data_IF_694667863380
#
_entry.id   IF_694667863380
#
_cell.length_a   1.000
_cell.length_b   1.000
_cell.length_c   1.000
_cell.angle_alpha   90.00
_cell.angle_beta   90.00
_cell.angle_gamma   90.00
#
_symmetry.space_group_name_H-M   'P 1'
#
loop_
_entity.id
_entity.type
_entity.pdbx_description
1 polymer ?
#
# COMPACT_ATOMS: atom_id res chain seq x y z
N UNK A 1 22.99 -4.14 4.92
CA UNK A 1 22.04 -3.30 3.80
C UNK A 1 21.47 -2.92 4.48
N UNK A 2 21.08 -1.67 3.82
CA UNK A 2 19.69 -0.83 4.22
C UNK A 2 18.45 -0.92 3.51
N UNK A 3 17.33 -2.40 3.18
CA UNK A 3 16.87 -2.79 2.73
C UNK A 3 15.82 -1.88 2.24
N UNK A 4 15.39 -1.32 0.86
CA UNK A 4 14.61 -0.59 0.58
C UNK A 4 13.05 -0.75 0.65
N UNK A 5 12.45 0.66 1.47
CA UNK A 5 11.26 0.66 1.91
C UNK A 5 10.86 1.63 0.26
N UNK A 6 9.94 0.93 -0.26
CA UNK A 6 8.96 0.83 -1.43
C UNK A 6 8.37 2.27 -1.72
N UNK A 7 8.15 2.27 -0.32
CA UNK A 7 7.26 3.96 -0.14
C UNK A 7 5.87 3.88 0.30
N UNK A 8 5.44 5.09 0.24
CA UNK A 8 3.71 5.03 0.52
C UNK A 8 3.13 4.36 -1.61
N UNK A 9 2.12 3.91 -0.80
CA UNK A 9 1.27 2.67 -1.67
C UNK A 9 0.17 2.77 -1.39
N UNK A 10 -0.86 2.93 -2.39
CA UNK A 10 -2.31 2.25 -2.25
C UNK A 10 -2.21 0.42 -2.44
N UNK A 11 -2.79 0.04 -1.58
CA UNK A 11 -3.12 -1.25 -1.80
C UNK A 11 -4.48 -2.15 -1.59
N UNK A 12 -4.54 -3.29 -2.92
CA UNK A 12 -5.70 -4.00 -2.01
C UNK A 12 -5.21 -5.39 -1.64
N UNK A 13 -6.47 -5.02 -0.45
CA UNK A 13 -6.58 -6.25 0.58
C UNK A 13 -7.63 -7.39 0.12
N UNK A 14 -7.50 -8.37 -0.16
CA UNK A 14 -8.61 -9.71 -0.07
C UNK A 14 -8.05 -10.68 1.19
N UNK A 15 -8.93 -11.29 1.68
CA UNK A 15 -8.64 -12.22 2.83
C UNK A 15 -7.34 -12.05 4.28
N UNK A 16 -7.29 -10.89 4.28
CA UNK A 16 -6.29 -10.08 5.27
C UNK A 16 -4.76 -10.15 4.39
N UNK A 17 -4.75 -10.40 3.37
CA UNK A 17 -3.71 -10.17 2.77
C UNK A 17 -3.30 -8.72 1.46
N UNK A 18 -2.53 -8.99 0.88
CA UNK A 18 -1.91 -7.57 0.02
C UNK A 18 -2.17 -8.79 -1.42
N UNK A 19 -2.91 -8.35 -1.98
CA UNK A 19 -3.04 -8.96 -3.81
C UNK A 19 -2.37 -8.01 -4.55
N UNK A 20 -2.39 -6.99 -4.72
CA UNK A 20 -1.98 -6.03 -5.68
C UNK A 20 -1.83 -4.67 -4.48
N UNK A 21 -0.90 -4.03 -5.26
CA UNK A 21 -0.59 -2.51 -4.80
C UNK A 21 0.03 -2.01 -6.17
N UNK A 22 -0.21 -0.20 -6.01
CA UNK A 22 0.50 0.99 -6.91
C UNK A 22 0.91 1.50 -6.28
N UNK A 23 2.61 1.97 -6.29
CA UNK A 23 2.93 3.16 -5.86
C UNK A 23 2.35 4.70 -5.58
N UNK A 24 2.40 5.61 -4.55
CA UNK A 24 1.68 6.45 -4.58
C UNK A 24 2.84 7.93 -5.17
N UNK A 25 2.67 7.40 -6.45
CA UNK A 25 4.30 8.41 -7.87
C UNK A 25 2.99 9.03 -8.33
N UNK A 26 3.33 9.74 -8.80
CA UNK A 26 2.45 10.46 -9.99
C UNK A 26 4.01 11.38 -10.34
N UNK A 27 4.14 11.86 -12.14
CA UNK A 27 4.58 12.62 -12.56
C UNK A 27 3.92 13.96 -12.52
N UNK A 28 4.85 15.06 -12.28
CA UNK A 28 4.65 16.63 -12.35
C UNK A 28 3.68 16.97 -12.60
N UNK A 29 3.27 16.12 -14.20
CA UNK A 29 2.66 16.78 -15.13
C UNK A 29 1.36 16.64 -15.38
N UNK A 30 1.28 15.19 -14.44
CA UNK A 30 -0.15 14.48 -14.24
C UNK A 30 -0.95 15.06 -13.14
N UNK A 31 -2.47 15.23 -13.63
CA UNK A 31 -3.09 15.34 -12.73
C UNK A 31 -3.20 14.14 -11.24
N UNK A 32 -2.91 14.46 -10.09
CA UNK A 32 -2.63 13.79 -9.26
C UNK A 32 -4.05 12.84 -8.99
N UNK A 33 -5.08 13.93 -8.60
CA UNK A 33 -6.30 13.41 -8.18
C UNK A 33 -6.97 12.71 -9.50
N UNK A 34 -6.96 12.74 -10.85
CA UNK A 34 -7.39 11.92 -11.54
C UNK A 34 -6.47 10.08 -11.41
N UNK A 35 -5.16 10.70 -11.76
CA UNK A 35 -3.96 9.60 -11.46
C UNK A 35 -4.46 8.40 -9.87
N UNK A 36 -4.68 9.21 -9.04
CA UNK A 36 -4.93 8.42 -7.91
C UNK A 36 -6.71 7.74 -8.36
N UNK A 37 -7.42 8.13 -8.52
CA UNK A 37 -8.51 7.67 -8.91
C UNK A 37 -8.76 6.43 -10.14
N UNK A 38 -7.65 6.51 -11.03
CA UNK A 38 -7.32 5.71 -11.69
C UNK A 38 -6.74 4.28 -11.23
N UNK A 39 -5.65 4.54 -10.36
CA UNK A 39 -5.25 3.92 -10.20
C UNK A 39 -5.98 2.73 -8.65
N UNK A 40 -6.95 3.64 -7.54
CA UNK A 40 -7.29 2.69 -6.76
C UNK A 40 -8.71 2.38 -7.78
N UNK A 41 -9.47 2.74 -8.48
CA UNK A 41 -10.72 2.61 -9.36
C UNK A 41 -9.74 0.76 -9.83
N UNK A 42 -8.28 0.93 -10.92
CA UNK A 42 -7.88 -0.20 -10.55
C UNK A 42 -7.53 -1.77 -9.86
N UNK A 43 -7.49 -1.30 -8.53
CA UNK A 43 -6.82 -2.06 -7.27
C UNK A 43 -8.38 -2.98 -6.37
N UNK A 44 -9.19 -1.77 -7.09
CA UNK A 44 -10.66 -2.38 -6.59
C UNK A 44 -11.57 -3.44 -7.29
N UNK A 45 -10.80 -3.36 -8.55
CA UNK A 45 -11.26 -4.96 -8.34
C UNK A 45 -10.53 -6.45 -8.16
N UNK A 46 -9.00 -6.00 -7.67
CA UNK A 46 -8.51 -7.20 -6.40
C UNK A 46 -9.04 -7.09 -5.36
N UNK A 47 -10.00 -6.15 -4.56
CA UNK A 47 -10.28 -6.35 -3.32
C UNK A 47 -10.23 -4.71 -2.37
N UNK A 48 -10.28 -4.75 -1.10
CA UNK A 48 -10.50 -3.38 -0.59
C UNK A 48 -9.35 -2.87 -0.47
N UNK A 49 -9.65 -1.42 -1.39
CA UNK A 49 -7.78 -0.47 -1.46
C UNK A 49 -7.99 0.27 0.00
N UNK A 50 -6.54 0.45 0.43
CA UNK A 50 -5.97 0.72 1.64
C UNK A 50 -5.00 2.11 1.17
N UNK A 51 -4.74 3.31 1.40
CA UNK A 51 -3.55 3.36 1.18
C UNK A 51 -2.47 3.38 2.40
N UNK A 52 -1.16 3.50 2.49
CA UNK A 52 -0.07 2.72 3.59
C UNK A 52 1.09 3.17 3.28
N UNK A 53 2.56 2.44 3.73
CA UNK A 53 3.61 1.82 3.32
C UNK A 53 3.72 0.33 3.41
N UNK A 54 4.48 0.85 2.56
CA UNK A 54 5.45 -1.27 1.94
C UNK A 54 6.80 -0.85 2.84
N UNK A 55 6.57 -1.58 3.72
CA UNK A 55 8.00 -2.17 4.49
C UNK A 55 8.58 -3.77 4.32
N UNK A 56 9.56 -3.37 4.66
CA UNK A 56 10.45 -5.36 4.72
C UNK A 56 10.59 -4.90 6.04
N UNK A 57 10.50 -6.39 6.99
CA UNK A 57 10.97 -6.51 7.96
C UNK A 57 10.43 -8.26 7.88
N UNK A 58 11.74 -8.81 9.17
CA UNK A 58 11.72 -10.16 9.20
C UNK A 58 11.69 -10.97 7.70
N UNK A 59 12.36 -10.58 6.54
CA UNK A 59 12.58 -11.04 5.47
C UNK A 59 11.22 -11.39 4.86
N UNK A 60 10.26 -10.25 5.12
CA UNK A 60 8.90 -10.46 4.59
C UNK A 60 8.56 -8.73 4.10
N UNK A 61 8.28 -8.33 2.99
CA UNK A 61 7.26 -6.91 2.59
C UNK A 61 5.80 -6.88 3.34
N UNK A 62 5.62 -6.24 4.01
CA UNK A 62 4.76 -6.00 4.91
C UNK A 62 3.54 -5.22 4.41
N UNK A 63 2.77 -4.46 4.23
CA UNK A 63 1.97 -3.10 4.07
C UNK A 63 1.09 -2.74 5.45
N UNK A 64 1.45 -1.83 5.93
CA UNK A 64 1.40 -1.12 6.94
C UNK A 64 0.31 -0.13 6.68
N UNK A 65 -1.02 0.18 6.95
CA UNK A 65 -1.97 0.70 6.67
C UNK A 65 -1.86 2.45 7.67
N UNK A 66 -1.79 3.54 6.62
CA UNK A 66 -1.98 4.69 7.26
C UNK A 66 -3.42 5.33 8.29
N UNK A 67 -2.84 5.30 8.97
CA UNK A 67 -3.86 5.76 10.11
C UNK A 67 -4.68 7.61 9.45
N UNK A 68 -5.64 7.45 9.33
CA UNK A 68 -6.68 8.83 9.32
C UNK A 68 -6.02 9.57 10.46
N UNK A 69 -6.25 11.35 10.29
CA UNK A 69 -5.58 11.63 11.13
C UNK A 69 -6.48 11.97 12.40
N UNK A 70 -8.10 11.56 12.01
CA UNK A 70 -8.77 11.31 13.50
C UNK A 70 -8.42 10.29 14.47
N UNK A 71 -7.57 9.22 14.21
CA UNK A 71 -6.66 8.26 14.87
C UNK A 71 -5.45 8.76 15.60
N UNK A 72 -5.41 9.91 15.46
CA UNK A 72 -4.27 10.60 15.89
C UNK A 72 -4.11 11.26 17.63
N UNK A 73 -5.37 10.45 18.54
CA UNK A 73 -6.03 11.07 19.44
C UNK A 73 -5.17 10.88 20.63
N UNK A 74 -5.27 10.62 22.28
CA UNK A 74 -4.28 10.15 23.25
C UNK A 74 -3.98 8.93 23.36
N UNK A 75 -4.66 7.91 22.71
CA UNK A 75 -4.81 6.85 22.25
C UNK A 75 -4.37 6.11 20.80
N UNK A 76 -3.45 6.20 20.61
CA UNK A 76 -3.13 5.98 18.99
C UNK A 76 -3.42 4.11 18.98
N UNK A 77 -4.25 3.88 18.07
CA UNK A 77 -4.65 2.86 17.51
C UNK A 77 -3.57 2.03 16.53
N UNK A 78 -2.84 0.90 16.77
CA UNK A 78 -1.85 0.32 16.42
C UNK A 78 -2.61 0.04 14.73
N UNK A 79 -1.85 0.29 13.73
CA UNK A 79 -2.37 0.84 12.14
C UNK A 79 -2.12 -0.96 12.10
N UNK A 80 -2.75 -1.88 11.48
CA UNK A 80 -2.98 -2.98 10.64
C UNK A 80 -1.79 -2.96 10.03
N UNK A 81 -1.57 -4.25 10.03
CA UNK A 81 -0.52 -4.95 9.02
C UNK A 81 -0.95 -5.95 8.12
N UNK A 82 -0.22 -6.25 7.14
CA UNK A 82 -0.23 -7.30 6.29
C UNK A 82 0.33 -7.84 5.17
N UNK A 83 0.75 -9.19 5.17
CA UNK A 83 1.54 -9.90 4.75
C UNK A 83 1.23 -9.30 3.16
N UNK A 84 2.37 -9.42 2.51
CA UNK A 84 2.48 -9.24 1.01
C UNK A 84 2.87 -10.38 0.03
N UNK A 85 2.05 -11.37 -0.40
CA UNK A 85 2.56 -12.20 -0.85
C UNK A 85 3.43 -12.37 -1.80
N UNK A 86 4.59 -13.06 -2.30
CA UNK A 86 5.49 -13.11 -2.63
C UNK A 86 5.21 -13.03 -4.51
N UNK A 87 4.26 -13.85 -5.02
CA UNK A 87 3.66 -13.40 -6.73
C UNK A 87 2.93 -12.09 -6.78
N UNK A 88 2.77 -11.10 -5.78
CA UNK A 88 2.89 -10.06 -6.05
C UNK A 88 3.75 -9.15 -6.15
N UNK A 89 4.91 -9.28 -5.27
CA UNK A 89 6.13 -8.88 -5.64
C UNK A 89 6.56 -8.85 -7.14
N UNK A 90 6.90 -10.30 -7.01
CA UNK A 90 7.61 -10.67 -8.88
C UNK A 90 6.85 -9.84 -9.75
N UNK A 91 5.69 -9.98 -9.72
CA UNK A 91 4.42 -9.23 -10.69
C UNK A 91 4.58 -8.15 -11.10
N UNK A 92 5.61 -7.45 -10.29
CA UNK A 92 5.87 -5.91 -10.24
C UNK A 92 7.22 -5.47 -11.00
N UNK A 93 8.09 -7.20 -10.93
CA UNK A 93 9.44 -6.37 -11.14
C UNK A 93 9.68 -7.43 -12.15
N UNK A 94 8.53 -8.17 -13.02
CA UNK A 94 8.77 -8.09 -14.45
C UNK A 94 8.51 -7.26 -15.15
#
# INVERSE_FOLDING_TARGET
>A
MKTPRLGKCWAAINDDRVVNYTLMYAPAHVDYDAHRNACVSALEAFGTVKGGDLIWRDNQYIFVQRLTHRNRGKSPRTPKEYPVEQSVLEAKNG
#
